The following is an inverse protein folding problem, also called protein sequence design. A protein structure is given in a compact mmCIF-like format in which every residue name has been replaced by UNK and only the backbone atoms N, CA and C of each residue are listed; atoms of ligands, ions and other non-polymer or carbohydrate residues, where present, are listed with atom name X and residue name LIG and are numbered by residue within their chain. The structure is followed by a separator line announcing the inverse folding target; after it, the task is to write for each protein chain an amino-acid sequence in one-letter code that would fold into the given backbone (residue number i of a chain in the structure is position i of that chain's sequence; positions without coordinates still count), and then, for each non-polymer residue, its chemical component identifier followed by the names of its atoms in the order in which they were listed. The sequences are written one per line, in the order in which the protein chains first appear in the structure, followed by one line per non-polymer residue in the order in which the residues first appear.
data_IF_949345774505
#
_entry.id   IF_949345774505
#
_cell.length_a   1.000
_cell.length_b   1.000
_cell.length_c   1.000
_cell.angle_alpha   90.00
_cell.angle_beta   90.00
_cell.angle_gamma   90.00
#
_symmetry.space_group_name_H-M   'P 1'
#
loop_
_entity.id
_entity.type
_entity.pdbx_description
1 polymer ?
#
# COMPACT_ATOMS: atom_id res chain seq x y z
N UNK A 1 12.58 22.87 -23.06
CA UNK A 1 11.33 22.21 -23.38
C UNK A 1 11.03 22.22 -21.41
N UNK A 2 9.72 22.48 -21.41
CA UNK A 2 9.09 22.82 -20.01
C UNK A 2 8.70 21.61 -19.40
N UNK A 3 9.92 20.93 -18.05
CA UNK A 3 9.50 20.10 -17.76
C UNK A 3 8.25 19.98 -16.39
N UNK A 4 6.81 19.56 -17.35
CA UNK A 4 5.90 19.61 -16.60
C UNK A 4 6.23 18.39 -15.45
N UNK A 5 5.78 18.19 -14.15
CA UNK A 5 5.88 16.71 -13.59
C UNK A 5 4.59 16.17 -14.40
N UNK A 6 5.28 15.18 -15.17
CA UNK A 6 3.65 14.00 -14.78
C UNK A 6 3.34 13.01 -14.09
N UNK A 7 2.58 13.85 -13.34
CA UNK A 7 1.55 13.67 -12.25
C UNK A 7 -0.07 12.73 -13.06
N UNK A 8 -0.08 11.89 -12.18
CA UNK A 8 -0.99 11.20 -12.85
C UNK A 8 -2.03 11.30 -11.83
N UNK A 9 -3.24 12.31 -12.13
CA UNK A 9 -4.20 12.92 -11.07
C UNK A 9 -5.33 12.17 -11.15
N UNK A 10 -6.48 12.20 -10.82
CA UNK A 10 -7.71 11.45 -10.91
C UNK A 10 -8.39 11.86 -12.24
N UNK A 11 -8.36 13.56 -12.55
CA UNK A 11 -8.96 14.20 -13.83
C UNK A 11 -8.71 13.80 -15.48
N UNK A 12 -6.71 12.71 -15.06
CA UNK A 12 -6.44 12.32 -16.01
C UNK A 12 -6.63 11.52 -16.19
N UNK A 13 -7.33 10.64 -14.88
CA UNK A 13 -7.55 9.11 -15.02
C UNK A 13 -9.17 8.95 -15.56
N UNK A 14 -9.92 9.56 -15.22
CA UNK A 14 -11.08 10.13 -15.11
C UNK A 14 -11.75 10.45 -17.31
N UNK A 15 -10.58 11.59 -17.74
CA UNK A 15 -10.46 11.28 -19.33
C UNK A 15 -10.17 10.43 -19.92
N UNK A 16 -9.19 9.44 -19.47
CA UNK A 16 -8.55 8.37 -20.19
C UNK A 16 -9.90 7.09 -19.75
N UNK A 17 -10.51 7.27 -18.67
CA UNK A 17 -11.56 6.22 -18.82
C UNK A 17 -12.68 6.64 -18.12
N UNK A 18 -13.41 7.34 -19.56
CA UNK A 18 -14.87 7.97 -19.67
C UNK A 18 -15.67 7.10 -19.20
N UNK A 19 -15.32 5.60 -18.72
CA UNK A 19 -16.67 5.27 -18.10
C UNK A 19 -15.96 4.43 -17.09
N UNK A 20 -16.55 4.94 -15.84
CA UNK A 20 -16.28 4.05 -14.41
C UNK A 20 -15.62 2.78 -14.73
N UNK A 21 -14.97 2.14 -14.28
CA UNK A 21 -14.46 1.04 -14.36
C UNK A 21 -14.96 0.26 -12.93
N UNK A 22 -16.23 -0.97 -13.37
CA UNK A 22 -16.90 -1.39 -12.40
C UNK A 22 -16.19 -2.52 -11.50
N UNK A 23 -15.73 -1.68 -9.98
CA UNK A 23 -15.41 -2.49 -8.75
C UNK A 23 -15.44 -4.08 -9.22
N UNK A 24 -14.04 -5.11 -8.62
CA UNK A 24 -14.51 -6.99 -9.15
C UNK A 24 -15.06 -7.29 -7.66
N UNK A 25 -16.06 -8.05 -8.21
CA UNK A 25 -16.74 -8.46 -7.06
C UNK A 25 -16.24 -9.15 -6.30
N UNK A 26 -15.26 -9.77 -7.09
CA UNK A 26 -14.02 -10.88 -5.86
C UNK A 26 -12.81 -9.65 -5.71
N UNK A 27 -12.99 -8.54 -5.61
CA UNK A 27 -11.74 -7.72 -5.04
C UNK A 27 -11.84 -7.92 -3.52
N UNK A 28 -10.60 -7.50 -3.01
CA UNK A 28 -10.52 -7.65 -1.50
C UNK A 28 -11.30 -6.25 -0.92
N UNK A 29 -12.39 -6.55 -0.07
CA UNK A 29 -13.08 -5.22 0.63
C UNK A 29 -12.77 -4.60 1.24
N UNK A 30 -12.14 -3.65 1.37
CA UNK A 30 -11.20 -2.18 2.18
C UNK A 30 -11.84 -1.92 3.28
N UNK A 31 -11.44 -2.50 4.35
CA UNK A 31 -12.05 -2.20 5.53
C UNK A 31 -12.79 -0.35 5.93
N UNK A 32 -13.71 0.06 6.42
CA UNK A 32 -13.56 1.28 6.76
C UNK A 32 -12.91 1.54 8.13
N UNK A 33 -12.07 2.74 8.08
CA UNK A 33 -11.28 3.05 9.63
C UNK A 33 -12.27 3.14 10.56
N UNK A 34 -13.62 2.83 10.66
CA UNK A 34 -14.55 2.70 11.93
C UNK A 34 -14.09 1.06 11.87
N UNK A 35 -14.47 0.16 11.16
CA UNK A 35 -14.30 -1.72 11.33
C UNK A 35 -12.94 -1.83 11.42
N UNK A 36 -11.75 -1.02 10.76
CA UNK A 36 -10.53 -1.24 11.35
C UNK A 36 -10.24 -1.13 12.90
N UNK A 37 -10.62 -0.01 13.05
CA UNK A 37 -9.99 0.63 14.56
C UNK A 37 -10.19 -0.56 15.56
N UNK A 38 -11.08 -1.10 16.36
CA UNK A 38 -11.10 -2.06 16.93
C UNK A 38 -10.12 -3.15 16.97
N UNK A 39 -9.78 -3.44 15.92
CA UNK A 39 -8.32 -4.51 15.53
C UNK A 39 -7.17 -3.96 15.82
N UNK A 40 -6.76 -2.61 15.22
CA UNK A 40 -5.91 -1.92 15.03
C UNK A 40 -5.89 -1.64 16.78
N UNK A 41 -6.48 -1.41 17.36
CA UNK A 41 -6.70 -0.59 18.73
C UNK A 41 -6.29 -2.37 20.02
N UNK A 42 -6.29 -3.14 19.28
CA UNK A 42 -6.28 -4.64 19.86
C UNK A 42 -4.63 -4.43 19.94
N UNK A 43 -4.00 -4.94 18.11
CA UNK A 43 -2.44 -4.69 17.79
C UNK A 43 -2.02 -3.99 18.63
N UNK A 44 -2.40 -2.58 18.62
CA UNK A 44 -1.45 -1.72 19.38
C UNK A 44 -1.59 -2.11 20.90
N UNK A 45 -2.42 -2.49 21.56
CA UNK A 45 -2.30 -2.76 22.88
C UNK A 45 -1.66 -3.92 23.88
N UNK A 46 -1.42 -4.76 22.56
CA UNK A 46 -0.98 -6.28 22.53
C UNK A 46 0.57 -6.12 22.54
N UNK A 47 0.85 -4.63 22.00
CA UNK A 47 2.48 -4.21 22.01
C UNK A 47 3.57 -4.52 23.09
N UNK A 48 4.27 -5.44 23.14
CA UNK A 48 5.33 -5.08 24.42
C UNK A 48 6.33 -3.95 24.54
N UNK A 49 5.94 -3.26 25.35
CA UNK A 49 6.68 -1.72 25.74
C UNK A 49 5.98 -0.55 25.38
N UNK A 50 5.77 0.32 26.29
CA UNK A 50 5.31 1.83 25.83
C UNK A 50 6.30 2.85 25.10
N UNK A 51 6.61 2.32 24.09
CA UNK A 51 7.35 2.98 23.29
C UNK A 51 6.91 2.99 21.80
N UNK A 52 7.43 4.00 20.89
CA UNK A 52 6.73 4.51 19.40
C UNK A 52 6.92 3.30 19.05
N UNK A 53 5.59 3.54 17.88
CA UNK A 53 5.23 2.64 16.92
C UNK A 53 6.14 2.67 15.58
N UNK A 54 7.03 1.85 15.01
CA UNK A 54 7.94 1.65 14.29
C UNK A 54 7.01 0.92 12.85
N UNK A 55 6.76 1.89 11.65
CA UNK A 55 6.33 0.81 10.52
C UNK A 55 7.58 0.76 9.35
N UNK A 56 8.03 -0.53 9.22
CA UNK A 56 9.06 -0.90 8.37
C UNK A 56 8.51 -0.74 6.80
N UNK A 57 8.67 0.14 6.06
CA UNK A 57 8.88 0.75 4.64
C UNK A 57 9.62 -0.17 3.67
N UNK A 58 8.59 -1.14 3.00
CA UNK A 58 9.27 -2.00 2.00
C UNK A 58 8.99 -1.55 0.85
N UNK A 59 7.77 -0.81 0.88
CA UNK A 59 7.17 -0.52 -0.94
C UNK A 59 6.52 1.13 -1.59
N UNK A 60 5.10 1.27 -1.45
CA UNK A 60 4.85 2.37 -1.52
C UNK A 60 5.39 3.73 -0.69
N UNK A 61 5.01 3.09 0.58
CA UNK A 61 4.96 3.72 1.70
C UNK A 61 6.18 4.01 1.84
N UNK A 62 7.54 4.23 0.88
CA UNK A 62 8.71 4.56 0.93
C UNK A 62 8.51 6.14 0.35
N UNK A 63 7.57 6.01 -0.41
CA UNK A 63 7.10 7.42 -1.33
C UNK A 63 6.04 8.27 -1.30
N UNK A 64 5.09 7.37 -0.76
CA UNK A 64 3.78 7.89 -0.63
C UNK A 64 3.39 7.30 0.92
N UNK A 65 3.71 7.92 2.07
CA UNK A 65 3.16 7.94 3.50
C UNK A 65 1.19 8.38 3.18
N UNK A 66 1.36 7.07 3.67
CA UNK A 66 -0.83 7.73 3.67
C UNK A 66 -1.13 7.88 5.03
N UNK A 67 -0.54 8.12 5.89
CA UNK A 67 -0.62 8.44 7.28
C UNK A 67 0.69 9.48 7.94
N UNK A 68 0.74 10.23 8.88
CA UNK A 68 1.45 10.92 9.25
C UNK A 68 2.31 10.63 10.27
N UNK A 69 3.63 10.43 10.24
CA UNK A 69 4.48 10.18 11.11
C UNK A 69 5.21 11.15 12.10
N UNK A 70 6.48 10.89 12.66
CA UNK A 70 6.98 11.95 13.65
C UNK A 70 7.95 11.86 13.14
N UNK A 71 8.90 10.78 12.75
CA UNK A 71 10.03 10.38 12.05
C UNK A 71 10.53 9.66 11.58
N UNK A 72 11.38 9.66 10.37
CA UNK A 72 11.67 8.69 9.17
C UNK A 72 13.15 7.83 9.35
N UNK A 73 13.50 7.04 9.18
CA UNK A 73 15.16 6.31 9.17
C UNK A 73 15.15 5.25 8.06
N UNK A 74 16.50 5.26 7.75
CA UNK A 74 16.37 4.31 6.62
C UNK A 74 17.00 2.86 7.90
N UNK A 75 16.19 2.35 7.26
CA UNK A 75 16.61 0.66 8.24
C UNK A 75 16.32 -0.67 7.51
N UNK A 76 17.35 -1.62 7.71
CA UNK A 76 17.47 -2.95 7.09
C UNK A 76 16.68 -3.70 8.18
N UNK A 77 15.80 -4.56 7.45
CA UNK A 77 14.98 -5.63 8.55
C UNK A 77 15.83 -6.90 7.81
N UNK A 78 16.11 -7.90 8.45
CA UNK A 78 17.13 -8.85 8.49
C UNK A 78 16.11 -10.04 7.81
N UNK A 79 16.55 -11.21 7.35
CA UNK A 79 15.78 -12.37 7.02
C UNK A 79 14.92 -12.45 6.59
N UNK A 80 14.81 -11.58 5.53
CA UNK A 80 13.69 -11.26 4.51
C UNK A 80 14.17 -10.33 3.41
N UNK A 81 13.92 -10.88 1.91
CA UNK A 81 13.75 -10.13 1.02
C UNK A 81 13.02 -9.70 0.27
N UNK A 82 13.07 -8.38 -0.15
CA UNK A 82 11.99 -7.67 -1.24
C UNK A 82 11.90 -8.48 -2.57
N UNK A 83 10.67 -9.11 -2.76
CA UNK A 83 10.75 -10.35 -4.38
C UNK A 83 9.06 -9.51 -4.78
N UNK A 84 8.71 -9.40 -5.90
CA UNK A 84 7.84 -9.64 -6.77
C UNK A 84 6.66 -10.73 -6.62
N UNK A 85 6.57 -11.06 -5.35
CA UNK A 85 5.63 -12.69 -5.59
C UNK A 85 4.37 -12.23 -4.79
N UNK A 86 4.01 -10.91 -4.31
CA UNK A 86 2.73 -10.78 -4.18
C UNK A 86 1.54 -10.78 -5.21
N UNK A 87 1.16 -11.82 -5.94
CA UNK A 87 0.07 -11.97 -7.22
C UNK A 87 -1.33 -10.85 -6.92
N UNK A 88 -1.33 -9.86 -7.41
CA UNK A 88 -1.96 -8.57 -7.61
C UNK A 88 -3.10 -9.12 -8.60
N UNK A 89 -4.54 -9.31 -8.50
CA UNK A 89 -5.41 -8.94 -9.56
C UNK A 89 -6.47 -7.77 -9.39
N UNK A 90 -5.81 -6.42 -8.53
CA UNK A 90 -6.22 -4.96 -8.50
C UNK A 90 -5.30 -4.09 -8.71
N UNK A 91 -5.53 -3.21 -8.88
CA UNK A 91 -4.55 -1.89 -8.79
C UNK A 91 -3.50 -2.20 -9.61
N UNK A 92 -2.14 -2.81 -9.89
CA UNK A 92 -1.34 -3.26 -10.84
C UNK A 92 -1.33 -4.28 -11.56
N UNK A 93 -3.08 -5.23 -11.73
CA UNK A 93 -2.88 -5.95 -12.24
C UNK A 93 -4.06 -6.03 -12.43
N UNK A 94 -5.23 -6.76 -13.33
CA UNK A 94 -6.39 -7.25 -13.23
C UNK A 94 -6.95 -8.75 -13.31
N UNK A 95 -8.13 -9.06 -13.39
CA UNK A 95 -8.21 -10.53 -12.85
C UNK A 95 -8.11 -12.14 -14.33
N UNK A 96 -7.57 -11.10 -15.36
CA UNK A 96 -7.16 -11.29 -16.71
C UNK A 96 -5.60 -11.36 -16.71
N UNK A 97 -5.19 -10.64 -16.55
CA UNK A 97 -3.45 -9.85 -16.76
C UNK A 97 -3.39 -9.88 -15.50
N UNK A 98 -3.00 -10.28 -14.50
CA UNK A 98 -2.55 -10.73 -12.77
C UNK A 98 -0.97 -10.12 -12.85
N UNK A 99 -0.62 -8.90 -12.22
CA UNK A 99 0.27 -8.43 -11.90
C UNK A 99 0.99 -8.96 -11.04
N UNK A 100 2.39 -9.00 -10.85
CA UNK A 100 3.01 -9.13 -9.23
C UNK A 100 3.85 -7.91 -8.47
N UNK A 101 3.34 -7.96 -7.45
CA UNK A 101 3.84 -6.41 -6.51
C UNK A 101 4.65 -7.03 -5.50
N UNK A 102 5.89 -6.19 -5.06
CA UNK A 102 6.89 -6.09 -4.48
C UNK A 102 6.04 -6.47 -3.27
N UNK A 103 6.62 -7.79 -2.34
CA UNK A 103 6.54 -8.04 -1.17
C UNK A 103 8.02 -8.39 0.12
N UNK A 104 7.74 -8.87 0.91
CA UNK A 104 8.66 -9.67 2.23
C UNK A 104 8.93 -10.85 1.74
N UNK A 105 9.63 -11.71 1.58
CA UNK A 105 9.66 -13.11 1.75
C UNK A 105 10.97 -13.38 2.47
N UNK A 106 10.60 -14.85 3.37
CA UNK A 106 11.24 -15.18 3.86
C UNK A 106 12.50 -15.84 3.36
N UNK A 107 13.89 -15.12 3.87
CA UNK A 107 15.30 -15.04 3.11
C UNK A 107 16.34 -14.46 3.22
#
# INVERSE_FOLDING_TARGET
MRNAPLALSLDLIARAHAVPVPDDAAALQVMTDEELKPALDAIIAQRAGGGDLWVFAYGSLMWRPEFDFAESRIGTVRGFHRRFCLLQRRFRGTPERPGFVLALDRG
#
